data_IF_714201492690
#
_entry.id   IF_714201492690
#
_cell.length_a   1.000
_cell.length_b   1.000
_cell.length_c   1.000
_cell.angle_alpha   90.00
_cell.angle_beta   90.00
_cell.angle_gamma   90.00
#
_symmetry.space_group_name_H-M   'P 1'
#
loop_
_entity.id
_entity.type
_entity.pdbx_description
1 polymer ?
#
# COMPACT_ATOMS: atom_id res chain seq x y z
N UNK A 1 8.53 -3.22 -14.17
CA UNK A 1 7.93 -3.66 -13.01
C UNK A 1 7.53 -2.98 -11.61
N UNK A 2 9.18 -2.66 -11.98
CA UNK A 2 9.02 -1.65 -10.28
C UNK A 2 8.25 -0.48 -9.97
N UNK A 3 7.14 -0.28 -10.59
CA UNK A 3 6.58 0.84 -10.44
C UNK A 3 5.37 0.69 -9.57
N UNK A 4 4.84 -0.42 -9.63
CA UNK A 4 3.41 -0.63 -9.61
C UNK A 4 2.80 -0.92 -8.56
N UNK A 5 3.67 -1.46 -7.27
CA UNK A 5 3.67 -1.54 -5.57
C UNK A 5 4.13 -0.07 -4.97
N UNK A 6 3.01 0.36 -4.31
CA UNK A 6 2.72 1.08 -3.22
C UNK A 6 2.16 2.47 -3.98
N UNK A 7 2.68 3.66 -3.42
CA UNK A 7 2.06 5.02 -3.87
C UNK A 7 0.55 4.93 -3.81
N UNK A 8 -0.30 4.00 -3.48
CA UNK A 8 -1.50 4.07 -3.31
C UNK A 8 -2.39 5.27 -2.94
N UNK A 9 -3.51 5.63 -3.75
CA UNK A 9 -4.03 7.02 -2.52
C UNK A 9 -4.26 6.74 -1.44
N UNK A 10 -4.38 8.20 -0.80
CA UNK A 10 -4.71 8.15 0.35
C UNK A 10 -6.21 9.40 0.49
N UNK A 11 -7.43 8.66 0.64
CA UNK A 11 -8.20 9.49 0.58
C UNK A 11 -9.03 10.00 2.41
N UNK A 12 -9.24 11.32 1.98
CA UNK A 12 -10.13 11.47 3.12
C UNK A 12 -11.29 11.15 3.24
N UNK A 13 -12.01 10.28 4.66
CA UNK A 13 -12.70 9.86 4.40
C UNK A 13 -14.18 11.23 4.89
N UNK A 14 -15.00 11.68 4.03
CA UNK A 14 -15.77 13.10 4.70
C UNK A 14 -17.17 12.70 5.03
N UNK A 15 -17.49 11.56 4.98
CA UNK A 15 -18.89 10.81 5.77
C UNK A 15 -18.61 9.61 6.44
N UNK A 16 -19.00 8.79 7.24
CA UNK A 16 -18.94 7.35 7.82
C UNK A 16 -18.90 7.78 10.05
N UNK A 17 -18.31 8.96 10.20
CA UNK A 17 -17.74 9.20 11.54
C UNK A 17 -18.06 10.72 11.95
N UNK A 18 -17.99 11.46 12.93
CA UNK A 18 -18.40 12.37 13.31
C UNK A 18 -17.34 13.58 13.37
N UNK A 19 -18.24 14.82 13.05
CA UNK A 19 -17.27 15.82 12.47
C UNK A 19 -16.14 16.11 13.41
N UNK A 20 -15.88 15.78 14.26
CA UNK A 20 -14.81 16.39 15.63
C UNK A 20 -13.67 15.42 14.98
N UNK A 21 -13.66 14.42 13.88
CA UNK A 21 -12.17 13.68 13.76
C UNK A 21 -12.52 13.56 12.46
N UNK A 22 -10.73 13.47 11.69
CA UNK A 22 -10.28 13.33 10.27
C UNK A 22 -9.98 11.89 10.46
N UNK A 23 -10.56 11.36 9.26
CA UNK A 23 -10.32 9.82 9.23
C UNK A 23 -10.08 9.92 7.66
N UNK A 24 -8.62 9.16 7.72
CA UNK A 24 -8.09 9.23 6.22
C UNK A 24 -7.98 7.27 6.39
N UNK A 25 -8.17 7.09 4.80
CA UNK A 25 -8.27 5.07 4.27
C UNK A 25 -6.65 5.62 3.27
N UNK A 26 -6.13 4.64 3.28
CA UNK A 26 -4.90 4.12 2.14
C UNK A 26 -5.53 2.72 1.86
N UNK A 27 -5.25 3.60 0.51
CA UNK A 27 -6.26 2.27 -0.72
C UNK A 27 -5.19 1.44 -0.81
N UNK A 28 -4.63 0.36 -0.10
CA UNK A 28 -3.62 -0.79 -0.68
C UNK A 28 -4.23 -1.98 -1.15
N UNK A 29 -5.86 -2.02 -1.34
CA UNK A 29 -6.68 -2.87 -2.10
C UNK A 29 -5.73 -2.38 -3.75
N UNK A 30 -5.66 -1.26 -3.98
CA UNK A 30 -4.88 -0.40 -5.47
C UNK A 30 -3.58 -1.51 -5.51
N UNK A 31 -2.96 -1.92 -5.08
CA UNK A 31 -1.34 -2.94 -5.26
C UNK A 31 -2.36 -3.63 -6.26
N UNK A 32 -1.09 -4.31 -7.31
CA UNK A 32 -1.09 -5.40 -8.14
C UNK A 32 -2.27 -6.50 -7.93
N UNK A 33 -2.16 -7.34 -6.90
CA UNK A 33 -2.88 -8.38 -6.21
C UNK A 33 -3.57 -8.13 -5.16
N UNK A 34 -4.23 -6.76 -5.24
CA UNK A 34 -5.53 -6.66 -4.21
C UNK A 34 -5.50 -6.00 -2.84
N UNK A 35 -4.51 -6.63 -2.36
CA UNK A 35 -4.00 -5.94 -0.61
C UNK A 35 -2.40 -5.81 -0.38
N UNK A 36 -2.20 -5.04 1.07
CA UNK A 36 -0.97 -4.64 1.02
C UNK A 36 -0.08 -5.61 0.97
N UNK A 37 0.08 -6.84 0.97
CA UNK A 37 1.19 -7.97 0.95
C UNK A 37 2.40 -7.68 -0.34
N UNK A 38 1.48 -7.37 -1.55
CA UNK A 38 2.66 -7.08 -2.29
C UNK A 38 3.87 -6.22 -1.86
N UNK A 39 3.72 -5.52 -0.81
CA UNK A 39 5.29 -4.67 -0.19
C UNK A 39 5.60 -5.21 0.51
N UNK A 40 5.39 -6.48 0.85
CA UNK A 40 6.49 -7.34 1.98
C UNK A 40 6.86 -8.26 0.45
N UNK A 41 6.13 -8.92 -0.20
CA UNK A 41 6.48 -9.62 -1.18
C UNK A 41 7.41 -9.19 -1.88
N UNK A 42 7.24 -7.72 -2.37
CA UNK A 42 8.29 -6.95 -3.00
C UNK A 42 9.51 -7.05 -2.32
N UNK A 43 9.62 -6.95 -0.57
CA UNK A 43 10.81 -6.69 -0.26
C UNK A 43 11.29 -7.77 -0.15
N UNK A 44 10.80 -8.68 -0.28
CA UNK A 44 11.31 -10.28 0.15
C UNK A 44 12.31 -10.83 -0.84
N UNK A 45 11.94 -10.70 -1.86
CA UNK A 45 12.49 -10.80 -3.28
C UNK A 45 13.50 -9.81 -3.70
N UNK A 46 13.51 -8.29 -3.30
CA UNK A 46 14.20 -7.54 -3.39
C UNK A 46 15.35 -8.09 -2.80
N UNK A 47 15.24 -8.40 -1.30
CA UNK A 47 16.56 -8.54 -0.58
C UNK A 47 17.23 -10.22 -0.63
N UNK A 48 16.28 -11.19 -1.28
CA UNK A 48 16.47 -12.24 -1.36
C UNK A 48 17.61 -12.03 -2.68
N UNK A 49 17.09 -11.72 -3.65
CA UNK A 49 18.44 -11.10 -4.95
C UNK A 49 19.52 -10.62 -4.37
N UNK A 50 19.70 -9.34 -3.52
CA UNK A 50 20.61 -8.88 -3.10
C UNK A 50 21.57 -9.69 -2.43
N UNK A 51 21.40 -10.74 -1.74
CA UNK A 51 21.68 -11.55 -0.80
C UNK A 51 22.63 -12.97 -1.42
N UNK A 52 22.13 -13.00 -2.97
CA UNK A 52 22.87 -13.91 -4.14
C UNK A 52 23.57 -13.16 -4.96
N UNK A 53 23.80 -11.90 -4.74
CA UNK A 53 24.57 -10.86 -5.45
C UNK A 53 26.05 -10.69 -5.06
#
# INVERSE_FOLDING_TARGET
MKRVVGNTPILRLRSLFPSNVEVYMKLEFMNPTGSHKDRIALLEVVLMQQAYS
#
